data_IF_772628053447
#
_entry.id   IF_772628053447
#
_cell.length_a   1.000
_cell.length_b   1.000
_cell.length_c   1.000
_cell.angle_alpha   90.00
_cell.angle_beta   90.00
_cell.angle_gamma   90.00
#
_symmetry.space_group_name_H-M   'P 1'
#
loop_
_entity.id
_entity.type
_entity.pdbx_description
1 polymer ?
#
# COMPACT_ATOMS: atom_id res chain seq x y z
N UNK A 1 50.11 -0.74 -12.11
CA UNK A 1 48.26 -1.01 -12.12
C UNK A 1 47.73 -1.22 -13.76
N UNK A 2 47.66 -2.12 -13.58
CA UNK A 2 47.32 -3.13 -15.13
C UNK A 2 46.39 -2.30 -15.51
N UNK A 3 46.28 -2.10 -16.50
CA UNK A 3 45.09 -1.00 -17.12
C UNK A 3 44.31 -1.84 -17.47
N UNK A 4 43.92 -3.34 -18.04
CA UNK A 4 42.98 -4.54 -18.40
C UNK A 4 42.78 -5.09 -16.79
N UNK A 5 42.66 -4.65 -15.56
CA UNK A 5 42.06 -5.12 -15.02
C UNK A 5 41.37 -4.26 -14.23
N UNK A 6 41.33 -2.47 -14.48
CA UNK A 6 40.61 -1.37 -14.18
C UNK A 6 39.44 -1.31 -15.17
N UNK A 7 39.60 -1.67 -16.17
CA UNK A 7 38.79 -1.34 -16.90
C UNK A 7 37.25 -3.07 -16.95
N UNK A 8 37.93 -3.93 -16.55
CA UNK A 8 36.74 -4.79 -16.24
C UNK A 8 36.33 -4.87 -15.05
N UNK A 9 37.09 -3.96 -13.81
CA UNK A 9 36.41 -3.43 -12.96
C UNK A 9 34.89 -2.41 -13.33
N UNK A 10 35.03 -1.48 -13.76
CA UNK A 10 34.52 -0.19 -14.20
C UNK A 10 33.30 -0.85 -14.70
N UNK A 11 33.39 -2.31 -15.64
CA UNK A 11 32.14 -2.38 -16.82
C UNK A 11 31.14 -3.27 -15.32
N UNK A 12 31.91 -3.99 -15.00
CA UNK A 12 31.18 -4.76 -13.80
C UNK A 12 30.42 -4.08 -12.74
N UNK A 13 31.08 -2.94 -12.36
CA UNK A 13 30.36 -1.51 -11.23
C UNK A 13 29.35 -1.03 -11.99
N UNK A 14 29.55 -1.09 -13.12
CA UNK A 14 28.11 -0.43 -14.18
C UNK A 14 27.07 -1.32 -14.10
N UNK A 15 27.08 -2.36 -14.85
CA UNK A 15 26.09 -3.26 -14.65
C UNK A 15 25.37 -3.73 -13.30
N UNK A 16 26.25 -3.73 -11.95
CA UNK A 16 25.35 -4.15 -11.07
C UNK A 16 24.69 -2.72 -10.55
N UNK A 17 25.38 -1.56 -10.72
CA UNK A 17 24.25 -0.30 -10.91
C UNK A 17 23.11 -0.34 -11.47
N UNK A 18 22.82 -0.96 -12.74
CA UNK A 18 22.08 -0.59 -13.44
C UNK A 18 20.94 -1.91 -12.93
N UNK A 19 21.47 -2.92 -12.20
CA UNK A 19 20.29 -3.91 -11.26
C UNK A 19 19.90 -3.83 -10.11
N UNK A 20 21.36 -2.88 -9.17
CA UNK A 20 20.54 -2.74 -8.00
C UNK A 20 19.91 -1.52 -7.92
N UNK A 21 20.01 -0.18 -8.50
CA UNK A 21 19.01 0.55 -8.68
C UNK A 21 17.95 0.41 -8.96
N UNK A 22 17.11 -0.47 -9.94
CA UNK A 22 15.76 -1.23 -10.22
C UNK A 22 15.20 -1.46 -9.19
N UNK A 23 16.55 -2.50 -8.52
CA UNK A 23 15.75 -3.19 -7.47
C UNK A 23 15.24 -2.55 -5.91
N UNK A 24 16.05 -1.43 -5.31
CA UNK A 24 16.04 -0.44 -4.54
C UNK A 24 15.16 -0.06 -4.58
N UNK A 25 14.55 0.91 -5.57
CA UNK A 25 13.06 1.90 -6.21
C UNK A 25 11.98 0.73 -6.02
N UNK A 26 12.24 -0.54 -6.71
CA UNK A 26 11.30 -1.90 -6.50
C UNK A 26 10.82 -2.02 -5.00
N UNK A 27 11.83 -2.38 -4.23
CA UNK A 27 11.59 -2.54 -2.78
C UNK A 27 10.93 -1.20 -2.01
N UNK A 28 11.44 0.06 -2.48
CA UNK A 28 10.72 1.13 -2.00
C UNK A 28 9.45 1.41 -2.32
N UNK A 29 9.15 1.51 -3.80
CA UNK A 29 7.61 2.01 -4.57
C UNK A 29 6.55 0.65 -3.27
N UNK A 30 7.32 -1.07 -3.18
CA UNK A 30 6.39 -2.00 -2.61
C UNK A 30 5.73 -1.70 -1.58
N UNK A 31 7.04 -1.16 -0.03
CA UNK A 31 6.77 -0.60 1.27
C UNK A 31 5.81 0.93 1.49
N UNK A 32 6.18 1.53 0.23
CA UNK A 32 5.11 3.08 0.12
C UNK A 32 3.32 2.60 -0.67
N UNK A 33 3.14 1.68 -1.57
CA UNK A 33 2.11 0.87 -1.63
C UNK A 33 1.63 0.14 -0.97
N UNK A 34 1.80 -0.56 0.00
CA UNK A 34 1.97 -1.57 1.31
C UNK A 34 1.27 -0.03 2.23
N UNK A 35 1.83 0.91 2.60
CA UNK A 35 1.51 1.67 3.90
C UNK A 35 0.56 2.32 3.16
N UNK A 36 0.16 2.66 2.25
CA UNK A 36 -0.75 3.52 1.52
C UNK A 36 -1.99 2.59 1.76
N UNK A 37 -1.92 1.15 0.87
CA UNK A 37 -3.13 0.14 0.85
C UNK A 37 -3.57 -0.34 2.39
N UNK A 38 -2.60 -1.05 3.14
CA UNK A 38 -2.57 -1.20 4.40
C UNK A 38 -2.88 0.08 5.19
N UNK A 39 -3.90 0.76 5.63
CA UNK A 39 -4.45 1.68 6.64
C UNK A 39 -4.46 0.49 7.69
N UNK A 40 -3.45 1.14 8.79
CA UNK A 40 -4.16 0.45 10.08
C UNK A 40 -5.10 0.76 10.88
N UNK A 41 -6.14 -0.62 11.18
CA UNK A 41 -7.16 -0.56 11.50
C UNK A 41 -7.41 0.46 12.82
N UNK A 42 -7.98 2.42 12.07
CA UNK A 42 -8.05 3.05 13.27
C UNK A 42 -8.60 2.90 14.97
N UNK A 43 -9.43 1.62 14.50
CA UNK A 43 -9.79 1.07 16.04
C UNK A 43 -10.63 -0.24 16.34
N UNK A 44 -10.60 -0.83 17.14
CA UNK A 44 -11.09 -2.15 17.16
C UNK A 44 -12.27 -2.19 18.26
N UNK A 45 -13.01 -2.80 17.85
CA UNK A 45 -14.61 -2.91 18.67
C UNK A 45 -14.52 -4.20 19.13
N UNK A 46 -15.15 -4.17 20.33
CA UNK A 46 -15.27 -5.91 21.03
C UNK A 46 -16.78 -6.06 20.43
N UNK A 47 -17.19 -7.37 19.88
CA UNK A 47 -18.07 -7.84 19.74
C UNK A 47 -18.24 -9.27 19.51
N UNK A 48 -18.33 -9.40 20.71
CA UNK A 48 -18.31 -10.66 21.45
C UNK A 48 -19.72 -10.88 21.72
N UNK A 49 -20.85 -10.22 21.40
CA UNK A 49 -22.16 -10.59 21.85
C UNK A 49 -22.68 -10.82 20.12
N UNK A 50 -22.18 -10.40 19.04
CA UNK A 50 -22.75 -10.64 17.96
C UNK A 50 -23.45 -9.55 17.62
N UNK A 51 -24.05 -8.24 18.57
CA UNK A 51 -25.43 -8.08 18.18
C UNK A 51 -24.67 -6.38 17.56
N UNK A 52 -23.55 -6.05 17.73
CA UNK A 52 -22.82 -4.91 16.71
C UNK A 52 -23.04 -5.03 14.97
N UNK A 53 -22.90 -6.56 14.98
CA UNK A 53 -23.14 -7.02 13.10
C UNK A 53 -24.50 -7.04 12.81
N UNK A 54 -25.24 -7.72 13.39
CA UNK A 54 -26.92 -7.41 13.57
C UNK A 54 -27.33 -6.24 13.58
N UNK A 55 -26.64 -5.42 14.05
CA UNK A 55 -26.99 -3.82 13.42
C UNK A 55 -26.77 -3.10 12.11
N UNK A 56 -25.15 -3.60 12.00
CA UNK A 56 -24.51 -3.31 10.38
C UNK A 56 -25.87 -3.93 9.33
N UNK A 57 -25.69 -4.97 9.47
CA UNK A 57 -26.96 -5.82 8.91
C UNK A 57 -27.87 -5.39 8.04
N UNK A 58 -28.86 -4.28 9.14
CA UNK A 58 -29.73 -3.76 9.09
C UNK A 58 -29.45 -2.61 8.64
N UNK A 59 -28.17 -1.76 7.84
CA UNK A 59 -27.76 -0.79 7.69
C UNK A 59 -28.07 0.45 8.94
N UNK A 60 -27.78 -0.14 10.11
CA UNK A 60 -27.26 0.65 11.17
C UNK A 60 -26.10 1.08 11.98
N UNK A 61 -26.04 1.87 12.69
CA UNK A 61 -24.63 2.18 13.35
C UNK A 61 -25.00 1.86 15.09
N UNK A 62 -23.76 0.61 15.93
CA UNK A 62 -24.31 0.14 17.21
C UNK A 62 -23.46 1.18 17.76
N UNK A 63 -24.40 1.38 19.30
CA UNK A 63 -24.33 2.58 19.66
C UNK A 63 -22.74 2.66 20.60
N UNK A 64 -22.14 1.26 20.69
CA UNK A 64 -21.27 1.21 21.42
C UNK A 64 -20.22 1.89 20.10
N UNK A 65 -19.88 1.58 18.96
CA UNK A 65 -18.79 2.12 17.71
C UNK A 65 -19.39 3.52 17.66
N UNK A 66 -20.72 3.96 17.75
CA UNK A 66 -20.57 5.80 17.62
C UNK A 66 -19.57 6.07 18.98
N UNK A 67 -20.08 5.68 20.38
CA UNK A 67 -19.20 6.45 21.35
C UNK A 67 -17.96 6.16 20.92
N UNK A 68 -17.11 5.64 20.64
CA UNK A 68 -15.72 5.30 20.47
C UNK A 68 -15.31 6.21 19.28
N UNK A 69 -15.84 6.41 18.54
CA UNK A 69 -15.79 7.31 17.18
C UNK A 69 -16.00 8.45 17.75
N UNK A 70 -16.55 9.19 18.64
CA UNK A 70 -16.71 10.19 19.29
C UNK A 70 -15.59 10.40 20.36
N UNK A 71 -14.79 9.45 21.46
CA UNK A 71 -13.93 9.38 22.25
C UNK A 71 -12.70 9.80 20.93
N UNK A 72 -12.41 8.92 19.89
CA UNK A 72 -11.35 8.96 19.63
C UNK A 72 -11.09 10.27 18.28
N UNK A 73 -12.39 11.41 18.52
CA UNK A 73 -12.01 12.72 17.92
C UNK A 73 -12.02 12.30 16.51
N UNK A 74 -12.87 11.50 15.88
CA UNK A 74 -13.51 11.04 14.52
C UNK A 74 -14.33 11.78 14.48
N UNK A 75 -14.55 12.82 13.09
CA UNK A 75 -15.86 13.45 13.23
C UNK A 75 -17.06 12.87 12.68
N UNK A 76 -17.69 12.08 13.51
CA UNK A 76 -19.21 11.48 12.85
C UNK A 76 -20.23 12.73 12.83
N UNK A 77 -20.04 13.40 11.62
CA UNK A 77 -21.09 13.93 11.61
C UNK A 77 -22.62 13.69 12.31
N UNK A 78 -22.67 14.04 13.39
CA UNK A 78 -24.16 13.50 14.14
C UNK A 78 -25.21 13.72 13.80
N UNK A 79 -25.52 14.69 12.34
CA UNK A 79 -26.60 14.98 11.81
C UNK A 79 -27.01 14.45 9.97
N UNK A 80 -25.56 13.50 9.75
CA UNK A 80 -25.89 12.45 8.77
C UNK A 80 -26.26 11.36 8.46
N UNK A 81 -27.52 11.25 8.19
CA UNK A 81 -27.73 9.35 7.98
C UNK A 81 -26.59 8.71 6.98
N UNK A 82 -25.54 8.48 8.10
CA UNK A 82 -24.76 7.55 7.47
C UNK A 82 -25.13 6.42 6.96
N UNK A 83 -25.29 6.31 5.64
CA UNK A 83 -25.46 5.37 4.99
C UNK A 83 -24.38 3.66 5.23
N UNK A 84 -24.73 2.74 5.87
CA UNK A 84 -24.08 1.50 5.90
C UNK A 84 -24.46 0.87 4.63
N UNK A 85 -23.42 0.30 3.73
CA UNK A 85 -23.46 -0.81 2.76
C UNK A 85 -22.95 -1.79 3.27
N UNK A 86 -24.12 -2.92 2.80
CA UNK A 86 -23.11 -4.87 3.51
C UNK A 86 -22.23 -4.34 1.72
N UNK A 87 -21.08 -4.48 1.91
CA UNK A 87 -19.98 -5.51 0.68
C UNK A 87 -20.04 -6.69 0.68
N UNK A 88 -19.93 -7.70 1.91
CA UNK A 88 -19.41 -9.01 1.89
C UNK A 88 -20.28 -9.40 3.39
N UNK A 89 -19.67 -10.83 3.28
CA UNK A 89 -20.56 -11.90 4.24
C UNK A 89 -19.41 -10.93 5.82
N UNK A 90 -18.84 -10.22 5.68
CA UNK A 90 -17.78 -9.48 6.94
C UNK A 90 -17.56 -8.30 7.04
N UNK A 91 -18.22 -7.62 5.65
CA UNK A 91 -17.63 -6.78 5.42
C UNK A 91 -18.82 -5.75 5.12
N UNK A 92 -18.03 -4.54 5.81
CA UNK A 92 -19.82 -3.07 5.90
C UNK A 92 -18.40 -1.49 5.35
N UNK A 93 -18.92 -0.95 4.50
CA UNK A 93 -18.90 0.52 4.38
C UNK A 93 -19.88 1.23 4.75
N UNK A 94 -18.92 2.44 5.66
CA UNK A 94 -19.93 3.94 5.97
C UNK A 94 -19.18 4.96 5.34
N UNK A 95 -20.22 5.31 4.41
CA UNK A 95 -20.42 6.62 4.15
C UNK A 95 -19.10 6.65 3.10
N UNK A 96 -18.90 5.92 2.25
CA UNK A 96 -17.20 5.46 1.40
C UNK A 96 -15.95 6.02 2.20
N UNK A 97 -15.85 5.68 3.56
CA UNK A 97 -15.20 6.71 4.08
C UNK A 97 -14.18 5.81 5.14
N UNK A 98 -15.20 4.90 5.68
CA UNK A 98 -14.66 3.62 6.61
C UNK A 98 -15.03 2.01 6.40
N UNK A 99 -13.96 1.35 6.20
CA UNK A 99 -14.50 -0.32 6.05
C UNK A 99 -14.67 -0.99 7.36
N UNK A 100 -15.57 -1.78 7.82
CA UNK A 100 -15.54 -2.39 9.25
C UNK A 100 -15.48 -3.74 8.69
N UNK A 101 -14.63 -4.33 9.34
CA UNK A 101 -14.43 -5.97 8.84
C UNK A 101 -14.67 -6.65 10.51
N UNK A 102 -15.88 -7.77 10.08
CA UNK A 102 -15.68 -9.06 11.66
C UNK A 102 -14.43 -9.55 11.46
N UNK A 103 -14.21 -9.79 12.56
CA UNK A 103 -12.97 -10.86 12.81
C UNK A 103 -13.06 -11.40 13.99
N UNK A 104 -13.95 -12.38 14.17
CA UNK A 104 -14.73 -13.42 14.71
C UNK A 104 -15.21 -12.48 16.22
N UNK A 105 -14.90 -12.03 17.14
CA UNK A 105 -15.15 -11.45 18.43
C UNK A 105 -14.84 -9.76 18.23
N UNK A 106 -14.04 -9.71 17.09
CA UNK A 106 -13.87 -8.12 16.70
C UNK A 106 -14.43 -7.43 15.99
N UNK A 107 -14.24 -6.12 15.57
CA UNK A 107 -14.66 -5.56 14.65
C UNK A 107 -13.95 -4.61 14.66
N UNK A 108 -13.01 -4.43 13.43
CA UNK A 108 -11.90 -3.84 13.15
C UNK A 108 -12.45 -2.77 11.87
N UNK A 109 -12.22 -1.73 12.11
CA UNK A 109 -12.08 -0.25 11.68
C UNK A 109 -10.87 0.45 11.11
N UNK A 110 -11.03 -0.04 9.49
CA UNK A 110 -10.25 0.75 9.00
C UNK A 110 -10.85 2.38 7.70
N UNK A 111 -9.63 3.23 7.99
CA UNK A 111 -10.25 4.21 7.03
C UNK A 111 -9.96 3.97 5.84
N UNK A 112 -11.43 4.29 4.68
CA UNK A 112 -11.15 3.86 3.14
C UNK A 112 -9.87 4.30 2.84
N UNK A 113 -8.87 3.30 1.87
CA UNK A 113 -7.95 3.96 0.94
C UNK A 113 -7.72 5.07 0.71
N UNK A 114 -6.80 5.93 1.12
CA UNK A 114 -7.00 7.39 0.58
C UNK A 114 -6.77 7.30 -1.24
N UNK A 115 -6.14 5.96 -1.75
CA UNK A 115 -5.83 5.83 -3.10
C UNK A 115 -6.38 4.49 -3.21
N UNK A 116 -6.93 4.00 -4.57
CA UNK A 116 -6.50 3.12 -4.87
C UNK A 116 -5.76 2.99 -5.96
N UNK A 117 -5.12 4.33 -6.36
CA UNK A 117 -4.11 4.34 -7.41
C UNK A 117 -2.39 3.95 -6.85
N UNK A 118 -2.63 2.87 -5.96
CA UNK A 118 -1.13 1.92 -5.57
C UNK A 118 -0.17 1.85 -6.76
N UNK A 119 -0.68 1.53 -8.04
CA UNK A 119 -0.49 1.03 -9.84
C UNK A 119 0.42 2.41 -10.14
N UNK A 120 -0.05 3.63 -9.98
CA UNK A 120 0.36 4.48 -10.40
C UNK A 120 1.39 4.99 -9.78
N UNK A 121 1.11 5.13 -8.19
CA UNK A 121 2.57 5.35 -7.48
C UNK A 121 3.85 4.53 -7.88
N UNK A 122 3.55 3.25 -8.04
CA UNK A 122 4.67 2.70 -8.43
C UNK A 122 5.18 2.96 -10.21
N UNK A 123 4.54 3.28 -10.92
CA UNK A 123 4.66 3.63 -12.16
C UNK A 123 5.62 5.02 -12.05
N UNK A 124 4.85 5.92 -11.35
CA UNK A 124 5.76 7.61 -11.00
C UNK A 124 7.05 7.03 -10.55
N UNK A 125 7.43 6.50 -9.50
CA UNK A 125 8.83 5.56 -9.00
C UNK A 125 9.73 5.22 -10.30
N UNK A 126 8.67 4.36 -11.12
CA UNK A 126 9.79 4.05 -12.50
C UNK A 126 10.26 5.71 -13.17
N UNK A 127 8.99 6.10 -13.45
CA UNK A 127 10.28 7.22 -13.99
C UNK A 127 10.75 8.52 -13.16
N UNK A 128 10.69 8.30 -12.12
CA UNK A 128 11.60 9.13 -11.14
C UNK A 128 12.91 8.43 -11.67
N UNK A 129 13.21 7.04 -11.90
CA UNK A 129 14.59 6.74 -11.83
C UNK A 129 15.50 7.75 -13.26
N UNK A 130 14.20 8.18 -13.89
CA UNK A 130 14.98 8.44 -15.28
C UNK A 130 16.17 9.84 -14.64
N UNK A 131 15.87 10.15 -13.26
CA UNK A 131 16.60 11.76 -13.21
C UNK A 131 17.67 11.19 -12.32
N UNK A 132 17.75 9.72 -11.67
CA UNK A 132 18.87 9.30 -11.13
C UNK A 132 19.78 8.52 -12.09
N UNK A 133 19.83 7.78 -12.77
CA UNK A 133 20.46 7.57 -14.03
C UNK A 133 21.51 8.38 -14.26
N UNK A 134 21.52 9.41 -14.20
CA UNK A 134 22.33 10.46 -15.01
C UNK A 134 23.37 10.81 -13.67
N UNK A 135 22.52 10.90 -12.73
CA UNK A 135 23.39 11.39 -11.26
C UNK A 135 24.63 10.42 -11.05
N UNK A 136 24.43 9.08 -11.22
CA UNK A 136 25.22 8.06 -11.09
C UNK A 136 25.86 7.94 -12.09
N UNK A 137 26.25 8.38 -13.33
CA UNK A 137 27.42 8.82 -14.06
C UNK A 137 27.24 7.21 -15.04
N UNK A 138 26.07 6.93 -14.75
CA UNK A 138 25.73 5.08 -15.51
C UNK A 138 24.92 5.23 -16.77
N UNK A 139 25.43 4.44 -18.06
CA UNK A 139 25.26 4.70 -19.16
C UNK A 139 23.99 3.88 -19.62
N UNK A 140 22.72 4.31 -19.34
CA UNK A 140 21.36 3.87 -19.59
C UNK A 140 21.48 3.89 -20.98
N UNK A 141 21.58 2.99 -22.76
CA UNK A 141 21.61 2.57 -23.69
C UNK A 141 19.89 2.22 -24.28
N UNK A 142 19.49 3.84 -24.25
CA UNK A 142 18.08 3.25 -25.62
C UNK A 142 16.65 2.60 -24.75
N UNK A 143 15.71 2.08 -25.56
CA UNK A 143 14.69 1.55 -25.05
C UNK A 143 14.54 0.15 -24.04
N UNK A 144 15.98 -0.29 -24.76
CA UNK A 144 15.80 -1.84 -23.64
C UNK A 144 16.19 -1.68 -22.89
N UNK A 145 17.31 -1.24 -22.32
CA UNK A 145 17.41 -0.78 -21.19
C UNK A 145 16.57 -0.08 -19.91
N UNK A 146 15.69 0.72 -20.55
CA UNK A 146 14.37 1.07 -19.82
C UNK A 146 13.93 0.08 -19.42
N UNK A 147 13.39 -0.32 -20.82
CA UNK A 147 11.97 -1.40 -20.69
C UNK A 147 12.91 -2.71 -19.51
N UNK A 148 13.85 -2.92 -19.46
CA UNK A 148 14.45 -3.86 -18.43
C UNK A 148 14.48 -3.28 -17.02
N UNK A 149 14.94 -1.90 -16.78
CA UNK A 149 14.71 -1.19 -15.41
C UNK A 149 13.56 -1.36 -14.61
N UNK A 150 12.40 -0.75 -15.87
CA UNK A 150 10.90 -0.55 -15.68
C UNK A 150 10.36 -2.24 -14.67
N UNK A 151 10.66 -3.24 -16.23
CA UNK A 151 10.51 -4.64 -15.28
C UNK A 151 11.03 -5.34 -14.14
N UNK A 152 12.38 -4.85 -14.14
CA UNK A 152 13.01 -5.09 -12.38
C UNK A 152 12.32 -4.34 -11.36
N UNK A 153 11.86 -2.94 -11.77
CA UNK A 153 11.34 -2.20 -10.63
C UNK A 153 10.27 -2.82 -10.02
N UNK A 154 9.18 -3.18 -11.31
CA UNK A 154 7.74 -3.49 -11.71
C UNK A 154 7.78 -4.85 -10.57
N UNK A 155 8.48 -5.89 -10.94
CA UNK A 155 8.70 -7.08 -10.84
C UNK A 155 8.89 -7.03 -9.30
N UNK A 156 9.96 -6.40 -8.46
CA UNK A 156 10.31 -6.04 -7.38
C UNK A 156 9.36 -5.47 -6.62
N UNK A 157 8.77 -4.19 -6.59
CA UNK A 157 7.45 -3.98 -6.09
C UNK A 157 6.48 -4.83 -6.06
N UNK A 158 6.28 -5.46 -7.32
CA UNK A 158 4.88 -6.50 -6.62
C UNK A 158 5.38 -7.52 -5.78
N UNK A 159 6.60 -7.99 -5.96
CA UNK A 159 7.34 -9.45 -4.71
C UNK A 159 6.77 -8.98 -3.15
N UNK A 160 7.38 -7.22 -3.23
CA UNK A 160 7.68 -6.56 -1.82
C UNK A 160 6.31 -6.42 -1.39
N UNK A 161 5.00 -5.78 -2.22
CA UNK A 161 3.68 -5.62 -2.34
C UNK A 161 3.28 -7.16 -1.48
N UNK A 162 3.16 -7.64 -1.96
CA UNK A 162 2.85 -8.84 -2.21
C UNK A 162 2.95 -9.86 -0.92
N UNK A 163 4.56 -10.16 -0.63
CA UNK A 163 5.07 -10.52 0.78
C UNK A 163 5.05 -9.68 1.98
N UNK A 164 4.74 -8.47 1.66
CA UNK A 164 4.33 -7.69 3.20
C UNK A 164 2.62 -7.86 3.25
N UNK A 165 1.71 -8.04 1.98
CA UNK A 165 0.47 -8.30 2.00
C UNK A 165 0.62 -9.79 3.31
N UNK A 166 1.21 -10.67 2.61
CA UNK A 166 1.18 -12.24 3.34
C UNK A 166 1.66 -12.41 4.60
N UNK A 167 2.50 -11.47 5.08
CA UNK A 167 3.11 -11.49 6.16
C UNK A 167 2.61 -10.55 7.39
N UNK A 168 1.77 -9.34 6.62
CA UNK A 168 1.15 -8.78 7.65
C UNK A 168 -0.34 -8.72 7.60
N UNK A 169 -1.17 -9.54 6.92
CA UNK A 169 -2.60 -9.93 6.94
C UNK A 169 -2.97 -11.21 6.31
#
# INVERSE_FOLDING_TARGET
>A
MDRSKSKGKEEYIEDLKKTLTPLLFGILAGVICFSIYVAYPLMVVDNTDGTAVAYLDKGLIPANLSAQFKDKGIPFDANQNLTVLKEGADKWLIDNKYIIKSDSEKLNIYPSPVSTDWLLIALLLILTQKFVYPYMHTRVNGAKDWLYIGFITAFCWFVTFTLLLTVLF
#
